data_IF_249424232410
#
_entry.id   IF_249424232410
#
_cell.length_a   1.000
_cell.length_b   1.000
_cell.length_c   1.000
_cell.angle_alpha   90.00
_cell.angle_beta   90.00
_cell.angle_gamma   90.00
#
_symmetry.space_group_name_H-M   'P 1'
#
loop_
_entity.id
_entity.type
_entity.pdbx_description
1 polymer ?
#
# COMPACT_ATOMS: atom_id res chain seq x y z
N UNK A 1 -5.40 -23.48 -15.88
CA UNK A 1 -6.14 -24.37 -14.61
C UNK A 1 -7.63 -24.21 -15.73
N UNK A 2 -7.74 -25.59 -16.04
CA UNK A 2 -9.21 -25.33 -16.61
C UNK A 2 -10.16 -25.20 -15.67
N UNK A 3 -11.11 -24.33 -15.64
CA UNK A 3 -12.06 -24.11 -14.94
C UNK A 3 -13.65 -24.55 -15.15
N UNK A 4 -13.64 -25.41 -16.61
CA UNK A 4 -14.99 -26.59 -16.90
C UNK A 4 -15.53 -26.89 -15.78
N UNK A 5 -14.82 -27.71 -14.88
CA UNK A 5 -15.40 -28.39 -13.55
C UNK A 5 -15.27 -28.07 -12.48
N UNK A 6 -14.88 -26.37 -11.94
CA UNK A 6 -14.34 -26.27 -11.17
C UNK A 6 -15.84 -25.95 -9.95
N UNK A 7 -16.08 -26.50 -9.30
CA UNK A 7 -17.53 -26.38 -8.20
C UNK A 7 -17.01 -25.24 -7.70
N UNK A 8 -18.14 -24.33 -7.54
CA UNK A 8 -17.83 -23.22 -6.29
C UNK A 8 -17.30 -23.35 -5.00
N UNK A 9 -17.20 -24.70 -4.65
CA UNK A 9 -16.24 -25.17 -3.31
C UNK A 9 -14.28 -24.90 -3.57
N UNK A 10 -14.02 -25.24 -4.98
CA UNK A 10 -12.63 -25.25 -5.31
C UNK A 10 -11.87 -23.78 -5.53
N UNK A 11 -13.22 -22.87 -5.71
CA UNK A 11 -12.72 -21.46 -6.06
C UNK A 11 -12.78 -21.02 -4.81
N UNK A 12 -13.55 -21.21 -3.77
CA UNK A 12 -13.24 -21.03 -2.27
C UNK A 12 -11.84 -20.87 -2.21
N UNK A 13 -11.13 -22.32 -2.04
CA UNK A 13 -10.34 -22.30 -1.49
C UNK A 13 -8.83 -22.48 -2.15
N UNK A 14 -8.77 -21.32 -3.04
CA UNK A 14 -7.73 -21.05 -3.45
C UNK A 14 -7.23 -19.46 -4.41
N UNK A 15 -8.55 -19.07 -4.43
CA UNK A 15 -8.65 -17.51 -5.05
C UNK A 15 -7.33 -16.51 -4.96
N UNK A 16 -6.58 -16.72 -3.48
CA UNK A 16 -5.88 -15.24 -3.18
C UNK A 16 -4.71 -16.03 -3.35
N UNK A 17 -4.41 -17.56 -3.21
CA UNK A 17 -3.04 -18.50 -3.29
C UNK A 17 -2.35 -18.08 -5.00
N UNK A 18 -3.75 -17.83 -6.08
CA UNK A 18 -2.77 -17.42 -7.73
C UNK A 18 -2.26 -16.59 -7.39
N UNK A 19 -3.26 -15.57 -7.05
CA UNK A 19 -2.22 -13.85 -7.02
C UNK A 19 -0.65 -14.14 -6.36
N UNK A 20 -0.81 -14.92 -5.32
CA UNK A 20 0.58 -15.30 -4.45
C UNK A 20 1.50 -15.77 -5.29
N UNK A 21 0.71 -17.07 -5.98
CA UNK A 21 1.62 -17.35 -6.65
C UNK A 21 2.15 -17.32 -8.34
N UNK A 22 1.19 -16.25 -8.49
CA UNK A 22 1.52 -15.12 -9.94
C UNK A 22 2.75 -14.32 -9.94
N UNK A 23 2.53 -13.87 -8.41
CA UNK A 23 4.03 -13.15 -7.84
C UNK A 23 5.49 -13.41 -7.30
N UNK A 24 5.05 -14.96 -6.85
CA UNK A 24 6.22 -15.43 -6.42
C UNK A 24 7.08 -16.33 -7.51
N UNK A 25 5.96 -16.20 -8.91
CA UNK A 25 7.10 -17.26 -10.52
C UNK A 25 6.76 -15.76 -11.04
N UNK A 26 6.54 -15.06 -11.26
CA UNK A 26 6.34 -13.83 -12.53
C UNK A 26 5.17 -14.46 -13.07
N UNK A 27 4.24 -15.24 -13.29
CA UNK A 27 3.28 -15.59 -14.02
C UNK A 27 2.51 -14.57 -14.59
N UNK A 28 1.45 -14.47 -15.64
CA UNK A 28 0.32 -13.95 -15.59
C UNK A 28 -0.91 -14.87 -15.58
N UNK A 29 -1.97 -14.03 -14.96
CA UNK A 29 -2.90 -14.43 -14.40
C UNK A 29 -3.89 -14.13 -15.98
N UNK A 30 -4.40 -15.64 -16.44
CA UNK A 30 -5.73 -15.47 -17.41
C UNK A 30 -6.38 -15.01 -16.97
N UNK A 31 -7.01 -14.06 -18.23
CA UNK A 31 -8.41 -12.66 -18.05
C UNK A 31 -9.77 -13.50 -17.88
N UNK A 32 -9.93 -14.53 -18.39
CA UNK A 32 -10.97 -15.73 -17.74
C UNK A 32 -11.19 -15.57 -16.01
N UNK A 33 -9.68 -16.03 -15.55
CA UNK A 33 -9.68 -15.74 -14.25
C UNK A 33 -10.59 -14.56 -13.25
N UNK A 34 -9.90 -13.64 -13.65
CA UNK A 34 -9.98 -12.22 -13.52
C UNK A 34 -11.43 -11.99 -13.09
N UNK A 35 -11.91 -12.19 -14.43
CA UNK A 35 -13.54 -11.83 -14.80
C UNK A 35 -14.40 -12.89 -13.81
N UNK A 36 -14.13 -14.45 -13.76
CA UNK A 36 -14.68 -15.23 -13.20
C UNK A 36 -15.12 -14.96 -11.54
N UNK A 37 -13.59 -14.41 -10.89
CA UNK A 37 -13.34 -13.27 -9.96
C UNK A 37 -14.47 -12.33 -9.24
N UNK A 38 -15.02 -11.61 -10.27
CA UNK A 38 -15.33 -10.23 -10.70
C UNK A 38 -16.56 -10.34 -10.64
N UNK A 39 -16.99 -11.73 -11.38
CA UNK A 39 -18.73 -11.98 -11.25
C UNK A 39 -19.08 -12.42 -9.94
N UNK A 40 -17.86 -13.47 -9.00
CA UNK A 40 -18.21 -14.50 -7.97
C UNK A 40 -17.58 -13.19 -6.71
N UNK A 41 -17.63 -11.95 -6.50
CA UNK A 41 -16.73 -11.54 -5.60
C UNK A 41 -17.59 -11.22 -4.35
N UNK A 42 -19.24 -11.10 -4.39
CA UNK A 42 -20.09 -11.23 -3.04
C UNK A 42 -19.92 -12.23 -2.99
N UNK A 43 -20.11 -13.51 -3.08
CA UNK A 43 -19.90 -15.19 -2.90
C UNK A 43 -18.36 -15.32 -2.32
N UNK A 44 -17.45 -14.66 -2.69
CA UNK A 44 -15.73 -14.95 -2.30
C UNK A 44 -15.84 -14.29 -1.05
N UNK A 45 -16.28 -12.86 -0.93
CA UNK A 45 -16.31 -12.03 0.22
C UNK A 45 -16.68 -12.78 1.57
N UNK A 46 -17.72 -13.45 1.34
CA UNK A 46 -18.49 -14.06 2.19
C UNK A 46 -17.64 -15.28 2.60
N UNK A 47 -16.95 -16.08 1.85
CA UNK A 47 -16.31 -17.40 2.01
C UNK A 47 -14.41 -16.79 2.16
N UNK A 48 -13.93 -15.98 2.43
CA UNK A 48 -12.67 -15.26 2.41
C UNK A 48 -12.42 -15.76 3.90
N UNK A 49 -11.58 -16.41 3.94
CA UNK A 49 -10.86 -17.24 5.36
C UNK A 49 -9.42 -17.01 5.56
N UNK A 50 -8.77 -17.27 6.83
CA UNK A 50 -7.34 -17.27 7.24
C UNK A 50 -6.60 -17.11 6.15
N UNK A 51 -6.31 -18.29 5.39
CA UNK A 51 -5.41 -18.65 4.85
C UNK A 51 -5.37 -17.65 3.28
N UNK A 52 -6.45 -16.74 2.98
CA UNK A 52 -6.82 -16.11 1.61
C UNK A 52 -6.23 -14.84 2.50
N UNK A 53 -6.26 -14.17 3.39
CA UNK A 53 -6.54 -13.54 3.93
C UNK A 53 -4.65 -13.29 4.27
N UNK A 54 -4.27 -14.30 5.06
CA UNK A 54 -2.76 -14.34 4.79
C UNK A 54 -2.40 -14.41 3.46
N UNK A 55 -2.58 -14.84 2.71
CA UNK A 55 -2.07 -14.71 1.20
C UNK A 55 -2.05 -13.44 0.62
N UNK A 56 -3.11 -12.78 0.98
CA UNK A 56 -3.05 -11.49 0.83
C UNK A 56 -2.15 -9.83 0.94
N UNK A 57 -1.79 -10.58 2.32
CA UNK A 57 -0.64 -9.86 3.28
C UNK A 57 0.66 -10.42 3.01
N UNK A 58 0.72 -11.71 2.43
CA UNK A 58 1.80 -11.58 1.84
C UNK A 58 2.41 -11.21 0.16
N UNK A 59 1.47 -10.90 -0.48
CA UNK A 59 1.46 -10.08 -1.30
C UNK A 59 1.54 -8.81 -1.51
N UNK A 60 1.34 -8.23 0.01
CA UNK A 60 1.02 -6.54 0.66
C UNK A 60 2.50 -6.12 0.79
N UNK A 61 3.17 -7.62 1.85
CA UNK A 61 4.19 -6.97 2.15
C UNK A 61 5.49 -7.80 0.99
N UNK A 62 5.19 -8.24 0.24
CA UNK A 62 6.15 -8.82 -0.84
C UNK A 62 7.37 -8.06 -1.04
N UNK A 63 9.00 -8.95 -1.27
CA UNK A 63 10.11 -8.29 -1.63
C UNK A 63 9.83 -8.19 -3.18
N UNK A 64 9.54 -8.95 -3.90
CA UNK A 64 9.04 -8.76 -5.71
C UNK A 64 8.29 -7.30 -5.86
N UNK A 65 8.20 -7.02 -6.70
CA UNK A 65 7.03 -6.14 -7.07
C UNK A 65 6.07 -6.52 -7.77
N UNK A 66 4.60 -6.17 -6.81
CA UNK A 66 3.53 -6.86 -6.58
C UNK A 66 2.65 -6.13 -7.71
N UNK A 67 3.04 -5.20 -8.34
CA UNK A 67 1.86 -4.20 -9.25
C UNK A 67 0.71 -4.75 -9.93
N UNK A 68 1.71 -6.17 -10.64
CA UNK A 68 0.82 -6.96 -11.89
C UNK A 68 -0.80 -7.66 -11.14
N UNK A 69 0.25 -8.03 -9.72
CA UNK A 69 -0.85 -8.85 -8.73
C UNK A 69 -1.74 -8.17 -8.30
N UNK A 70 -1.42 -7.15 -7.84
CA UNK A 70 -2.60 -6.07 -6.91
C UNK A 70 -3.38 -5.31 -8.34
N UNK A 71 -2.72 -5.30 -9.05
CA UNK A 71 -3.78 -4.83 -10.88
C UNK A 71 -4.42 -5.64 -10.78
N UNK A 72 -4.37 -7.07 -10.94
CA UNK A 72 -5.07 -8.02 -11.39
C UNK A 72 -6.38 -8.12 -10.25
N UNK A 73 -5.86 -8.13 -9.25
CA UNK A 73 -6.89 -8.24 -7.85
C UNK A 73 -7.37 -7.31 -7.44
N UNK A 74 -7.27 -5.92 -7.87
CA UNK A 74 -7.97 -4.68 -7.92
C UNK A 74 -9.03 -4.27 -9.04
N UNK A 75 -8.55 -4.88 -9.89
CA UNK A 75 -9.58 -5.33 -11.56
C UNK A 75 -10.39 -6.54 -11.07
N UNK A 76 -10.96 -7.74 -10.13
CA UNK A 76 -12.10 -8.48 -9.63
C UNK A 76 -12.55 -7.59 -8.77
N UNK A 77 -12.06 -6.55 -8.40
CA UNK A 77 -12.94 -5.57 -6.83
C UNK A 77 -12.82 -6.45 -6.17
N UNK A 78 -12.53 -7.42 -5.77
CA UNK A 78 -12.47 -8.12 -4.63
C UNK A 78 -11.93 -7.39 -3.50
N UNK A 79 -10.58 -6.94 -3.63
CA UNK A 79 -10.10 -6.07 -3.03
C UNK A 79 -11.13 -5.00 -2.49
N UNK A 80 -11.76 -4.14 -3.16
CA UNK A 80 -13.28 -3.48 -2.72
C UNK A 80 -14.27 -4.26 -1.53
N UNK A 81 -14.50 -5.39 -1.74
CA UNK A 81 -15.29 -6.15 -1.24
C UNK A 81 -14.92 -6.69 0.16
N UNK A 82 -13.56 -7.48 0.15
CA UNK A 82 -12.87 -7.68 1.38
C UNK A 82 -12.89 -6.41 2.44
N UNK A 83 -12.03 -5.55 1.75
CA UNK A 83 -11.67 -4.24 2.25
C UNK A 83 -12.60 -2.69 2.04
N UNK A 84 -13.40 -2.79 2.57
CA UNK A 84 -14.65 -1.92 1.98
C UNK A 84 -14.02 -0.35 2.30
N UNK A 85 -12.95 -0.22 3.29
CA UNK A 85 -12.40 0.75 3.88
C UNK A 85 -11.35 1.16 2.53
N UNK A 86 -10.70 0.51 1.72
CA UNK A 86 -9.96 0.20 0.32
C UNK A 86 -10.97 0.92 -0.60
N UNK A 87 -11.98 0.25 -0.88
CA UNK A 87 -13.13 0.45 -1.86
C UNK A 87 -13.37 1.93 -1.62
N UNK A 88 -13.80 2.78 -0.67
CA UNK A 88 -13.98 4.16 -0.47
C UNK A 88 -13.07 4.56 -1.67
N UNK A 89 -11.74 4.80 -2.30
CA UNK A 89 -10.88 5.34 -2.81
C UNK A 89 -11.07 4.40 -4.45
N UNK A 90 -11.85 3.44 -5.02
CA UNK A 90 -11.30 2.89 -6.01
C UNK A 90 -11.68 3.61 -7.07
N UNK A 91 -11.23 3.93 -7.84
CA UNK A 91 -11.71 5.22 -9.20
C UNK A 91 -11.89 6.32 -8.63
N UNK A 92 -11.06 7.17 -7.40
CA UNK A 92 -11.66 8.27 -7.54
C UNK A 92 -10.49 8.95 -7.97
N UNK A 93 -10.96 9.87 -8.91
CA UNK A 93 -10.32 10.58 -9.68
C UNK A 93 -9.60 12.40 -8.72
N UNK A 94 -8.62 12.75 -8.27
CA UNK A 94 -8.03 13.81 -7.24
C UNK A 94 -8.45 14.94 -8.68
N UNK A 95 -8.94 15.76 -8.76
CA UNK A 95 -8.89 17.02 -9.18
C UNK A 95 -8.00 18.21 -8.91
N UNK A 96 -6.91 17.96 -8.75
CA UNK A 96 -5.55 18.76 -8.80
C UNK A 96 -4.28 18.71 -9.95
N UNK A 97 -3.55 19.36 -10.24
CA UNK A 97 -2.95 19.42 -11.35
C UNK A 97 -1.64 18.58 -11.08
N UNK A 98 -1.42 17.76 -10.24
CA UNK A 98 -0.08 17.12 -9.18
C UNK A 98 -0.97 15.36 -9.66
N UNK A 99 -1.72 15.47 -9.43
CA UNK A 99 -2.57 13.88 -9.37
C UNK A 99 -2.98 13.15 -10.73
N UNK A 100 -1.59 12.09 -11.59
CA UNK A 100 -2.13 11.88 -12.91
C UNK A 100 -3.03 10.22 -12.86
N UNK A 101 -3.22 10.14 -11.50
CA UNK A 101 -3.66 8.67 -11.11
C UNK A 101 -4.73 8.73 -10.05
N UNK A 102 -6.44 7.73 -10.20
CA UNK A 102 -6.61 7.51 -9.35
C UNK A 102 -5.97 7.31 -8.05
N UNK A 103 -6.64 7.73 -6.74
CA UNK A 103 -6.74 7.07 -5.26
C UNK A 103 -5.65 5.92 -5.39
N UNK A 104 -6.67 4.93 -5.66
CA UNK A 104 -6.34 3.62 -5.71
C UNK A 104 -4.98 2.96 -6.66
N UNK A 105 -5.13 3.86 -7.70
CA UNK A 105 -4.17 3.44 -8.36
C UNK A 105 -2.57 4.09 -7.83
N UNK A 106 -2.61 5.62 -7.46
CA UNK A 106 -1.64 6.01 -6.59
C UNK A 106 -1.20 5.28 -5.83
N UNK A 107 -1.95 4.21 -4.40
CA UNK A 107 -1.83 3.41 -3.65
C UNK A 107 -0.84 2.30 -4.14
N UNK A 108 -1.21 1.73 -5.11
CA UNK A 108 -0.51 0.44 -5.87
C UNK A 108 0.97 0.67 -6.23
N UNK A 109 1.02 1.74 -6.79
CA UNK A 109 2.01 2.31 -7.47
C UNK A 109 2.65 2.82 -6.40
N UNK A 110 2.70 2.98 -5.01
CA UNK A 110 3.61 3.46 -4.15
C UNK A 110 4.69 2.19 -3.75
N UNK A 111 3.83 1.12 -3.30
CA UNK A 111 4.35 -0.65 -3.78
C UNK A 111 5.24 -0.97 -4.79
N UNK A 112 4.65 -0.07 -5.66
CA UNK A 112 5.97 -0.41 -7.19
C UNK A 112 7.13 0.41 -6.60
N UNK A 113 6.62 1.53 -6.61
CA UNK A 113 8.47 2.36 -6.43
C UNK A 113 8.95 2.14 -5.26
N UNK A 114 8.46 1.93 -4.23
CA UNK A 114 9.16 0.95 -2.89
C UNK A 114 10.29 -0.23 -3.83
N UNK A 115 9.34 -1.32 -4.73
CA UNK A 115 10.30 -2.31 -5.19
C UNK A 115 11.43 -1.24 -6.09
N UNK A 116 11.47 -0.47 -6.81
CA UNK A 116 12.03 0.25 -7.56
C UNK A 116 13.37 0.74 -6.66
N UNK A 117 12.57 1.50 -6.11
CA UNK A 117 13.91 2.45 -5.03
C UNK A 117 15.08 0.99 -3.93
N UNK A 118 14.76 -0.02 -3.85
CA UNK A 118 15.45 -1.16 -3.75
C UNK A 118 16.07 -1.48 -4.51
N UNK A 119 15.98 -1.08 -5.73
CA UNK A 119 17.56 -1.55 -6.57
C UNK A 119 18.39 -0.67 -6.50
N UNK A 120 18.38 -0.04 -6.04
CA UNK A 120 19.80 0.81 -5.55
C UNK A 120 20.08 0.82 -4.61
N UNK A 121 21.45 0.91 -4.07
CA UNK A 121 22.26 0.00 -3.42
C UNK A 121 21.72 1.21 -1.73
N UNK A 122 21.69 2.35 -2.23
CA UNK A 122 21.31 3.26 -1.20
C UNK A 122 20.44 2.98 -0.11
N UNK A 123 18.76 3.07 -1.21
CA UNK A 123 17.92 3.26 -0.39
C UNK A 123 17.66 1.53 -0.13
N UNK A 124 18.18 0.71 -0.20
CA UNK A 124 18.43 -0.91 -0.38
C UNK A 124 19.20 -0.82 1.02
N UNK A 125 19.82 -0.33 1.47
CA UNK A 125 20.54 -0.60 2.22
C UNK A 125 19.50 0.06 4.05
N UNK A 126 18.80 0.97 3.67
CA UNK A 126 18.10 2.30 4.68
C UNK A 126 17.09 1.23 4.86
N UNK A 127 15.98 0.40 3.66
CA UNK A 127 15.36 -0.33 4.16
C UNK A 127 15.82 -1.51 4.43
N UNK A 128 17.02 -2.35 4.48
CA UNK A 128 17.74 -3.60 4.88
C UNK A 128 17.92 -2.94 6.89
N UNK A 129 17.99 -2.08 7.10
CA UNK A 129 17.58 -1.75 8.61
C UNK A 129 16.43 -1.82 9.28
N UNK A 130 15.39 -1.68 8.77
CA UNK A 130 14.52 -1.56 8.91
C UNK A 130 14.00 -2.94 9.57
N UNK A 131 13.09 -2.84 10.56
CA UNK A 131 13.23 -4.27 11.70
C UNK A 131 11.50 -4.43 10.99
N UNK A 132 10.57 -3.58 11.02
CA UNK A 132 9.19 -3.50 10.69
C UNK A 132 8.97 -3.19 9.45
N UNK A 133 9.63 -3.88 8.73
CA UNK A 133 9.41 -3.56 7.40
C UNK A 133 8.23 -3.56 6.64
N UNK A 134 7.22 -4.55 6.83
CA UNK A 134 5.93 -4.88 6.84
C UNK A 134 4.95 -3.29 7.27
N UNK A 135 5.34 -2.78 8.09
CA UNK A 135 4.35 -1.27 8.39
C UNK A 135 4.60 -0.95 7.45
N UNK A 136 6.08 -0.06 6.54
CA UNK A 136 5.82 0.12 5.45
C UNK A 136 5.03 -0.11 4.46
N UNK A 137 5.24 -1.25 3.76
CA UNK A 137 4.61 -1.77 2.91
C UNK A 137 3.20 -1.43 3.27
N UNK A 138 2.15 -1.99 4.78
CA UNK A 138 1.03 -1.59 4.98
C UNK A 138 0.29 0.20 4.66
N UNK A 139 1.78 0.99 5.21
CA UNK A 139 1.33 2.46 5.45
C UNK A 139 1.11 2.87 3.82
N UNK A 140 1.93 2.48 3.07
CA UNK A 140 2.09 3.19 1.35
C UNK A 140 0.38 2.36 0.85
N UNK A 141 0.04 1.41 1.14
CA UNK A 141 -0.93 0.82 0.34
C UNK A 141 -2.10 1.35 1.21
N UNK A 142 -2.37 1.85 2.42
CA UNK A 142 -3.29 2.17 2.70
C UNK A 142 -3.80 3.95 3.51
N UNK A 143 -2.30 4.87 3.17
CA UNK A 143 -1.88 5.97 3.83
C UNK A 143 -3.26 7.01 3.34
N UNK A 144 -3.99 7.19 1.92
CA UNK A 144 -4.51 7.74 1.23
C UNK A 144 -6.45 7.34 0.96
N UNK A 145 -6.89 5.84 2.28
CA UNK A 145 -7.56 5.78 2.11
C UNK A 145 -8.68 6.69 3.12
N UNK A 146 -8.30 7.85 3.54
CA UNK A 146 -8.91 8.60 4.40
C UNK A 146 -9.53 9.93 3.15
N UNK A 147 -8.98 9.89 1.94
CA UNK A 147 -9.45 11.00 1.58
C UNK A 147 -10.31 11.77 1.09
N UNK A 148 -11.50 10.64 0.70
CA UNK A 148 -13.35 10.74 0.86
C UNK A 148 -13.91 11.37 2.10
N UNK A 149 -12.80 11.52 3.52
CA UNK A 149 -13.35 12.01 4.65
C UNK A 149 -13.51 13.61 4.15
N UNK A 150 -14.75 13.87 5.81
CA UNK A 150 -14.73 15.31 6.46
C UNK A 150 -13.49 15.79 7.06
N UNK A 151 -12.58 15.26 7.41
CA UNK A 151 -11.78 15.13 8.70
C UNK A 151 -10.56 15.48 7.96
N UNK A 152 -9.35 15.68 8.66
CA UNK A 152 -8.16 15.47 8.02
C UNK A 152 -7.62 13.69 7.66
N UNK A 153 -7.50 14.06 6.48
CA UNK A 153 -7.50 12.52 5.72
C UNK A 153 -6.52 11.62 6.51
N UNK A 154 -5.53 12.31 6.65
CA UNK A 154 -4.25 11.38 7.55
C UNK A 154 -5.04 10.57 8.40
N UNK A 155 -5.48 11.52 9.40
CA UNK A 155 -6.47 11.37 10.55
C UNK A 155 -7.89 9.82 10.51
N UNK A 156 -8.49 10.51 9.69
CA UNK A 156 -9.06 9.05 8.95
C UNK A 156 -8.81 8.23 8.08
N UNK A 157 -7.79 8.26 7.74
CA UNK A 157 -6.80 7.17 6.89
C UNK A 157 -6.42 6.38 8.41
N UNK A 158 -6.20 6.96 9.18
CA UNK A 158 -5.17 6.08 10.10
C UNK A 158 -6.39 5.17 10.86
N UNK A 159 -7.86 5.69 11.21
CA UNK A 159 -9.17 5.03 11.98
C UNK A 159 -9.28 4.11 10.67
N UNK A 160 -9.25 3.93 9.04
CA UNK A 160 -10.22 3.39 8.30
C UNK A 160 -8.47 2.16 8.48
N UNK A 161 -7.49 1.91 8.51
CA UNK A 161 -6.25 1.70 8.09
C UNK A 161 -6.11 0.73 9.74
N UNK A 162 -6.77 1.22 10.45
CA UNK A 162 -6.89 0.53 11.70
C UNK A 162 -7.58 -0.54 11.43
N UNK A 163 -9.58 -0.36 11.17
CA UNK A 163 -10.01 -1.66 10.78
C UNK A 163 -9.42 -2.43 9.63
N UNK A 164 -8.58 -2.23 8.86
CA UNK A 164 -8.28 -2.82 8.10
C UNK A 164 -7.28 -4.00 9.16
N UNK A 165 -5.81 -3.94 9.68
CA UNK A 165 -5.01 -4.23 10.67
C UNK A 165 -5.67 -5.22 11.14
N UNK A 166 -7.31 -4.73 12.26
CA UNK A 166 -7.42 -6.11 12.53
C UNK A 166 -7.77 -6.78 12.43
N UNK A 167 -8.33 -7.34 10.87
CA UNK A 167 -8.42 -8.28 9.95
C UNK A 167 -7.09 -9.16 9.51
N UNK A 168 -6.12 -8.33 9.80
CA UNK A 168 -4.39 -8.76 8.77
C UNK A 168 -3.82 -9.37 10.28
N UNK A 169 -3.08 -10.59 10.04
CA UNK A 169 -2.11 -11.72 10.97
C UNK A 169 -1.26 -11.03 11.35
N UNK A 170 -1.09 -9.85 11.61
CA UNK A 170 0.22 -8.98 11.78
C UNK A 170 0.49 -8.37 13.31
N UNK A 171 1.61 -8.34 13.96
CA UNK A 171 2.14 -8.14 15.35
C UNK A 171 1.69 -6.50 15.64
N UNK A 172 1.42 -6.82 17.12
CA UNK A 172 1.44 -5.33 17.52
C UNK A 172 2.09 -4.27 16.98
N UNK A 173 3.69 -4.54 16.98
CA UNK A 173 4.73 -3.46 16.71
C UNK A 173 4.35 -3.32 15.29
N UNK A 174 4.33 -4.29 13.97
CA UNK A 174 4.00 -3.61 12.87
C UNK A 174 2.42 -3.07 12.77
N UNK A 175 1.56 -3.09 13.30
CA UNK A 175 0.44 -2.15 13.45
C UNK A 175 0.60 -0.90 13.97
N UNK A 176 1.50 -0.38 15.39
CA UNK A 176 1.83 0.41 15.95
C UNK A 176 2.40 1.62 14.67
N UNK A 177 3.60 1.23 14.31
CA UNK A 177 4.15 1.92 13.46
C UNK A 177 3.21 1.46 11.97
N UNK A 178 2.67 0.87 11.47
CA UNK A 178 1.75 1.61 10.20
C UNK A 178 0.92 2.36 10.51
N UNK A 179 0.12 2.20 11.85
CA UNK A 179 -0.85 3.89 11.72
C UNK A 179 -0.02 5.18 12.44
N UNK A 180 0.97 5.14 12.85
CA UNK A 180 1.80 6.06 13.13
C UNK A 180 2.44 6.58 11.89
N UNK A 181 2.98 5.90 10.42
CA UNK A 181 3.20 5.93 9.29
C UNK A 181 1.89 6.95 8.46
N UNK A 182 0.86 6.10 8.43
CA UNK A 182 -0.42 6.67 8.13
C UNK A 182 -1.14 8.17 8.66
N UNK A 183 -0.84 8.32 9.79
CA UNK A 183 -0.99 9.61 10.19
C UNK A 183 0.10 10.51 10.08
N UNK A 184 0.99 10.99 10.33
CA UNK A 184 2.90 11.11 9.82
C UNK A 184 3.00 11.47 8.49
N UNK A 185 2.39 10.59 7.54
CA UNK A 185 2.95 10.23 6.11
C UNK A 185 3.22 11.81 5.33
N UNK A 186 2.69 12.99 6.10
CA UNK A 186 3.25 14.20 4.92
C UNK A 186 4.58 14.89 5.88
N UNK A 187 4.54 14.46 6.90
CA UNK A 187 5.26 15.14 8.29
C UNK A 187 6.84 15.44 7.53
N UNK A 188 7.66 14.28 7.08
CA UNK A 188 8.75 14.95 6.36
C UNK A 188 7.94 15.67 5.06
N UNK A 189 7.30 15.26 3.75
CA UNK A 189 7.61 16.54 2.94
C UNK A 189 7.31 18.06 3.03
N UNK A 190 6.34 17.96 4.42
CA UNK A 190 5.99 19.56 4.95
C UNK A 190 7.13 20.14 5.40
N UNK A 191 7.60 19.46 6.35
CA UNK A 191 9.08 19.97 6.64
C UNK A 191 9.77 20.40 5.36
N UNK A 192 10.43 19.22 5.06
CA UNK A 192 11.47 19.52 3.51
C UNK A 192 10.90 20.52 2.48
N UNK A 193 9.21 21.09 2.36
CA UNK A 193 9.10 21.96 1.35
C UNK A 193 8.47 23.14 1.87
N UNK A 194 7.84 23.00 2.95
CA UNK A 194 7.56 24.09 3.30
C UNK A 194 7.93 25.38 4.81
N UNK A 195 9.01 24.50 5.24
CA UNK A 195 10.35 25.24 6.60
C UNK A 195 11.66 25.13 5.83
N UNK A 196 12.54 25.82 5.96
CA UNK A 196 13.85 25.60 6.06
C UNK A 196 14.64 24.96 7.04
N UNK A 197 14.83 23.76 6.27
CA UNK A 197 15.26 22.89 6.71
C UNK A 197 16.87 22.90 7.34
N UNK A 198 17.48 24.07 7.77
CA UNK A 198 18.38 24.44 8.35
C UNK A 198 18.07 25.19 9.56
N UNK A 199 16.72 25.43 9.43
CA UNK A 199 16.21 25.80 11.09
C UNK A 199 16.29 24.81 12.18
N UNK A 200 17.28 24.81 13.23
CA UNK A 200 16.73 24.45 14.53
C UNK A 200 15.60 24.02 15.02
N UNK A 201 14.63 24.86 14.90
CA UNK A 201 13.30 24.68 14.85
C UNK A 201 12.42 23.49 14.22
N UNK A 202 13.03 23.70 13.26
CA UNK A 202 12.27 22.76 11.61
C UNK A 202 13.10 21.53 12.42
N UNK A 203 13.71 21.31 12.59
CA UNK A 203 14.81 20.00 13.00
C UNK A 203 13.79 19.22 14.21
N UNK A 204 14.01 20.64 14.87
CA UNK A 204 13.35 19.56 16.21
C UNK A 204 11.89 19.44 16.29
N UNK A 205 11.23 20.40 15.64
CA UNK A 205 9.79 20.15 15.49
C UNK A 205 9.95 18.58 14.92
N UNK A 206 10.19 18.54 13.69
CA UNK A 206 10.39 16.98 12.98
C UNK A 206 10.73 15.63 13.51
N UNK A 207 12.04 15.95 14.41
CA UNK A 207 12.42 15.15 15.29
C UNK A 207 11.62 14.61 16.83
N UNK A 208 10.71 15.68 17.33
CA UNK A 208 10.00 15.22 18.05
C UNK A 208 8.55 14.49 17.24
N UNK A 209 8.35 14.70 16.60
CA UNK A 209 7.00 13.10 15.82
C UNK A 209 8.44 12.18 15.69
N UNK A 210 9.14 12.25 14.65
CA UNK A 210 10.34 11.27 13.90
C UNK A 210 10.88 10.87 14.79
N UNK A 211 10.99 10.49 16.50
CA UNK A 211 11.80 10.23 17.09
C UNK A 211 12.49 8.96 17.89
N UNK A 212 12.79 8.36 16.24
CA UNK A 212 13.36 6.88 16.34
C UNK A 212 13.98 6.91 14.96
N UNK A 213 14.96 5.93 14.83
CA UNK A 213 15.71 5.94 13.51
C UNK A 213 14.60 4.62 12.41
N UNK A 214 13.92 3.84 13.14
CA UNK A 214 12.99 3.23 12.52
C UNK A 214 11.57 4.06 12.00
N UNK A 215 11.44 5.34 12.68
CA UNK A 215 10.19 6.04 11.86
C UNK A 215 11.14 7.17 11.35
N UNK A 216 12.36 7.05 11.23
CA UNK A 216 12.74 8.24 10.47
C UNK A 216 13.06 7.77 8.49
N UNK A 217 13.94 6.46 9.12
CA UNK A 217 14.21 5.36 7.67
C UNK A 217 12.77 5.18 7.13
N UNK A 218 11.33 4.90 7.84
CA UNK A 218 10.47 4.53 7.28
C UNK A 218 9.63 5.54 6.77
N UNK A 219 9.71 6.64 7.77
CA UNK A 219 9.36 7.96 6.69
C UNK A 219 9.58 8.63 5.32
N UNK A 220 11.21 8.24 5.45
CA UNK A 220 11.70 8.71 4.26
C UNK A 220 11.84 7.87 2.80
N UNK A 221 11.33 6.94 3.12
CA UNK A 221 11.54 5.91 1.95
C UNK A 221 10.05 5.76 1.52
N UNK A 222 9.01 5.96 2.54
CA UNK A 222 7.34 6.63 2.24
C UNK A 222 7.34 7.48 1.44
N UNK A 223 8.22 9.00 1.99
CA UNK A 223 8.14 9.90 1.58
C UNK A 223 8.74 10.09 -0.46
N UNK A 224 9.66 8.98 -0.48
CA UNK A 224 10.04 9.24 -1.83
C UNK A 224 8.78 8.36 -2.54
N UNK A 225 8.51 7.41 -2.05
CA UNK A 225 7.35 6.60 -3.10
C UNK A 225 6.17 7.22 -3.36
N UNK A 226 5.98 7.78 -2.25
CA UNK A 226 4.27 8.85 -2.56
C UNK A 226 4.22 9.76 -3.31
N UNK A 227 5.75 10.43 -3.44
CA UNK A 227 6.05 11.77 -4.27
C UNK A 227 5.98 11.08 -5.53
N UNK A 228 6.97 9.68 -5.90
CA UNK A 228 7.04 9.24 -7.21
C UNK A 228 5.51 8.23 -7.60
N UNK A 229 4.68 8.37 -6.98
CA UNK A 229 3.18 7.98 -7.68
C UNK A 229 2.38 8.38 -8.01
N UNK A 230 2.61 10.01 -7.79
CA UNK A 230 1.99 11.41 -8.07
C UNK A 230 1.73 11.37 -9.41
N UNK A 231 2.69 11.16 -10.27
CA UNK A 231 3.08 11.20 -12.20
C UNK A 231 4.26 10.94 -11.99
N UNK A 232 4.33 10.64 -13.69
CA UNK A 232 5.58 10.45 -14.20
C UNK A 232 6.80 11.51 -14.45
N UNK A 233 8.05 11.52 -13.74
CA UNK A 233 8.78 12.60 -13.32
C UNK A 233 8.61 13.68 -12.54
N UNK A 234 7.76 13.37 -11.72
CA UNK A 234 7.93 14.46 -10.37
C UNK A 234 8.45 14.13 -9.22
N UNK A 235 9.31 13.15 -8.70
CA UNK A 235 10.59 12.54 -8.38
C UNK A 235 11.63 13.13 -9.02
N UNK A 236 12.18 14.37 -9.02
CA UNK A 236 13.27 14.52 -9.55
C UNK A 236 14.52 15.09 -8.98
N UNK A 237 15.77 15.04 -9.54
CA UNK A 237 17.02 15.22 -8.94
C UNK A 237 17.13 16.34 -7.68
N UNK A 238 16.40 17.48 -7.77
CA UNK A 238 16.27 18.73 -6.94
C UNK A 238 14.88 18.45 -6.01
N UNK A 239 14.45 17.49 -6.10
CA UNK A 239 13.36 16.96 -5.04
C UNK A 239 13.96 15.80 -3.89
N UNK A 240 14.99 15.55 -4.52
CA UNK A 240 15.96 14.16 -3.72
C UNK A 240 17.11 14.83 -3.14
N UNK A 241 17.56 16.06 -3.24
CA UNK A 241 18.62 17.03 -2.59
C UNK A 241 18.36 17.48 -1.69
#
# INVERSE_FOLDING_TARGET
LNLKNNTPRNLQLNWAKVFEKSLEHNLLIHPRFIKTLEEKRKILKKTTDSHQIQSLLNIFISKKNPIQALHDFNDTRLFSEIFPEFGRVWGQVQFDIYHHYTTDEHLLLTLHNLSELRQKSFYNEIYSRLNYREALHLALLFHDIGKKGHKSHSVYGKELTNKILKRLPVSKEIKELTLWLVENHLAMSDTAFKNDTQSPEAIAKFTSVANTEEKINSLFLFTLCDIASVGPNVLNEWRIS
#
